data_IF_562821095094
#
_entry.id   IF_562821095094
#
_cell.length_a   1.000
_cell.length_b   1.000
_cell.length_c   1.000
_cell.angle_alpha   90.00
_cell.angle_beta   90.00
_cell.angle_gamma   90.00
#
_symmetry.space_group_name_H-M   'P 1'
#
loop_
_entity.id
_entity.type
_entity.pdbx_description
1 polymer ?
#
# COMPACT_ATOMS: atom_id res chain seq x y z
N UNK A 1 14.19 3.64 36.79
CA UNK A 1 15.51 3.12 37.37
C UNK A 1 15.29 1.59 36.52
N UNK A 2 14.26 0.64 36.71
CA UNK A 2 14.17 -0.72 36.16
C UNK A 2 14.05 -0.31 34.74
N UNK A 3 13.34 0.45 34.36
CA UNK A 3 12.55 0.94 33.05
C UNK A 3 13.38 2.29 32.06
N UNK A 4 14.39 2.53 32.41
CA UNK A 4 15.53 3.16 32.06
C UNK A 4 16.19 2.15 31.59
N UNK A 5 16.56 1.26 32.58
CA UNK A 5 17.79 0.31 32.35
C UNK A 5 17.36 -0.34 30.90
N UNK A 6 15.80 -0.96 30.72
CA UNK A 6 15.69 -1.53 29.52
C UNK A 6 14.96 -0.85 28.59
N UNK A 7 14.96 0.42 28.81
CA UNK A 7 15.29 1.04 27.50
C UNK A 7 16.44 1.35 27.41
N UNK A 8 17.43 1.72 27.62
CA UNK A 8 18.75 1.55 27.42
C UNK A 8 19.62 0.31 26.73
N UNK A 9 19.17 -0.59 27.82
CA UNK A 9 19.98 -1.76 27.37
C UNK A 9 18.64 -2.85 26.52
N UNK A 10 17.46 -2.69 26.08
CA UNK A 10 16.68 -3.14 24.69
C UNK A 10 17.29 -4.11 23.60
N UNK A 11 18.24 -3.23 23.30
CA UNK A 11 18.93 -4.04 22.20
C UNK A 11 19.44 -5.97 22.78
N UNK A 12 19.25 -6.18 23.97
CA UNK A 12 19.89 -7.08 25.03
C UNK A 12 18.34 -8.20 24.76
N UNK A 13 17.43 -7.85 24.56
CA UNK A 13 16.59 -8.13 24.43
C UNK A 13 15.70 -8.44 22.76
N UNK A 14 15.70 -7.29 22.38
CA UNK A 14 15.40 -6.44 21.01
C UNK A 14 16.25 -7.77 19.77
N UNK A 15 17.50 -8.00 19.99
CA UNK A 15 18.11 -8.83 19.23
C UNK A 15 18.47 -10.02 19.07
N UNK A 16 17.99 -10.71 20.66
CA UNK A 16 18.14 -12.18 20.73
C UNK A 16 16.85 -12.55 20.65
N UNK A 17 15.94 -12.22 20.86
CA UNK A 17 14.17 -13.19 21.38
C UNK A 17 13.65 -12.37 20.30
N UNK A 18 13.28 -10.64 20.22
CA UNK A 18 11.75 -10.12 19.44
C UNK A 18 12.58 -9.99 17.52
N UNK A 19 13.92 -10.47 17.32
CA UNK A 19 14.18 -10.12 16.00
C UNK A 19 14.04 -11.94 15.30
N UNK A 20 14.49 -13.17 16.54
CA UNK A 20 14.33 -14.35 15.59
C UNK A 20 12.83 -14.64 15.53
N UNK A 21 11.86 -13.85 16.83
CA UNK A 21 10.34 -14.18 16.79
C UNK A 21 9.99 -13.89 15.63
N UNK A 22 10.52 -12.18 15.50
CA UNK A 22 9.40 -11.73 14.12
C UNK A 22 10.21 -12.94 13.18
N UNK A 23 11.22 -12.92 12.55
CA UNK A 23 11.67 -13.56 12.09
C UNK A 23 11.07 -15.00 11.54
N UNK A 24 10.87 -15.64 12.74
CA UNK A 24 9.68 -17.03 12.66
C UNK A 24 8.29 -16.52 12.49
N UNK A 25 7.57 -15.71 12.62
CA UNK A 25 6.49 -15.14 12.41
C UNK A 25 6.56 -14.95 11.01
N UNK A 26 6.85 -14.30 10.40
CA UNK A 26 7.54 -13.84 9.09
C UNK A 26 7.57 -14.95 7.75
N UNK A 27 8.55 -16.09 8.38
CA UNK A 27 8.15 -17.29 7.97
C UNK A 27 7.10 -17.89 8.17
N UNK A 28 6.40 -17.95 9.40
CA UNK A 28 5.23 -18.52 9.62
C UNK A 28 4.74 -18.12 8.44
N UNK A 29 4.34 -16.85 8.37
CA UNK A 29 3.02 -16.14 7.31
C UNK A 29 3.32 -16.29 6.21
N UNK A 30 5.20 -16.18 5.83
CA UNK A 30 5.59 -16.52 4.35
C UNK A 30 4.66 -18.16 4.14
N UNK A 31 4.67 -19.27 5.01
CA UNK A 31 4.80 -20.22 4.75
C UNK A 31 3.36 -20.55 4.92
N UNK A 32 2.49 -19.99 5.17
CA UNK A 32 1.04 -20.16 5.82
C UNK A 32 0.26 -19.34 4.46
N UNK A 33 1.06 -18.10 3.75
CA UNK A 33 0.00 -17.36 3.03
C UNK A 33 1.48 -18.53 1.87
N UNK A 34 1.91 -18.83 1.72
CA UNK A 34 2.50 -20.16 0.40
C UNK A 34 1.40 -21.14 0.65
N UNK A 35 1.03 -21.77 1.30
CA UNK A 35 0.50 -22.75 1.65
C UNK A 35 -1.19 -22.64 0.96
N UNK A 36 -1.77 -21.30 1.54
CA UNK A 36 -2.89 -20.96 1.13
C UNK A 36 -2.79 -20.65 -0.11
N UNK A 37 -2.21 -20.16 -0.67
CA UNK A 37 -1.47 -19.46 -1.96
C UNK A 37 -2.03 -20.43 -3.22
N UNK A 38 -1.27 -21.66 -2.69
CA UNK A 38 -0.75 -22.97 -3.55
C UNK A 38 -2.11 -24.28 -3.21
N UNK A 39 -2.78 -24.70 -1.91
CA UNK A 39 -3.97 -25.30 -2.01
C UNK A 39 -5.23 -24.78 -1.50
N UNK A 40 -5.82 -23.39 -1.29
CA UNK A 40 -6.81 -22.82 -1.14
C UNK A 40 -7.04 -21.92 -2.06
N UNK A 41 -6.55 -21.42 -2.69
CA UNK A 41 -6.52 -20.38 -3.42
C UNK A 41 -6.15 -20.10 -4.80
N UNK A 42 -7.37 -20.56 -5.74
CA UNK A 42 -7.41 -20.69 -7.05
C UNK A 42 -8.06 -19.71 -7.54
N UNK A 43 -7.92 -18.33 -8.64
CA UNK A 43 -8.80 -17.48 -9.30
C UNK A 43 -10.46 -18.38 -9.49
N UNK A 44 -10.62 -19.18 -9.83
CA UNK A 44 -11.62 -20.27 -10.15
C UNK A 44 -12.58 -20.21 -9.00
N UNK A 45 -12.54 -20.11 -7.92
CA UNK A 45 -12.82 -19.95 -6.63
C UNK A 45 -13.45 -18.83 -6.14
N UNK A 46 -12.89 -17.64 -6.70
CA UNK A 46 -13.46 -16.30 -6.10
C UNK A 46 -14.95 -16.46 -6.45
N UNK A 47 -15.84 -17.09 -7.18
CA UNK A 47 -17.49 -16.89 -7.33
C UNK A 47 -17.71 -17.46 -5.90
N UNK A 48 -17.14 -18.73 -5.11
CA UNK A 48 -17.55 -19.91 -4.57
C UNK A 48 -17.57 -18.89 -3.20
N UNK A 49 -16.26 -18.21 -2.91
CA UNK A 49 -16.32 -17.66 -1.88
C UNK A 49 -16.81 -16.35 -1.89
N UNK A 50 -17.42 -15.66 -3.11
CA UNK A 50 -18.34 -14.21 -3.32
C UNK A 50 -19.51 -14.86 -2.33
N UNK A 51 -20.24 -16.05 -2.81
CA UNK A 51 -21.46 -16.50 -2.77
C UNK A 51 -21.39 -16.72 -1.13
N UNK A 52 -20.09 -17.21 -0.34
CA UNK A 52 -19.97 -17.60 0.96
C UNK A 52 -20.00 -16.25 1.99
N UNK A 53 -19.99 -15.20 1.35
CA UNK A 53 -19.45 -13.60 2.01
C UNK A 53 -21.41 -13.64 1.45
N UNK A 54 -21.88 -13.38 0.43
CA UNK A 54 -23.22 -13.26 0.50
C UNK A 54 -24.34 -14.51 1.13
N UNK A 55 -23.86 -15.49 1.17
CA UNK A 55 -24.46 -16.25 2.38
C UNK A 55 -24.66 -15.83 4.09
N UNK A 56 -23.17 -15.09 4.54
CA UNK A 56 -23.39 -14.63 6.07
C UNK A 56 -23.96 -13.59 5.95
N UNK A 57 -24.04 -12.67 4.82
CA UNK A 57 -25.13 -11.52 4.94
C UNK A 57 -26.86 -11.49 5.01
N UNK A 58 -26.77 -12.50 4.11
CA UNK A 58 -28.43 -13.69 4.46
C UNK A 58 -28.49 -14.02 5.52
N UNK A 59 -27.86 -14.55 6.13
CA UNK A 59 -27.74 -15.17 7.43
C UNK A 59 -27.90 -14.31 8.82
N UNK A 60 -27.10 -12.80 8.76
CA UNK A 60 -27.27 -11.98 9.47
C UNK A 60 -28.42 -10.77 9.28
N UNK A 61 -28.94 -10.90 8.07
CA UNK A 61 -30.58 -10.52 8.21
C UNK A 61 -31.45 -11.15 8.65
N UNK A 62 -31.76 -12.32 8.16
CA UNK A 62 -32.64 -13.61 8.87
C UNK A 62 -32.57 -13.56 10.84
N UNK A 63 -31.21 -13.40 10.97
CA UNK A 63 -31.27 -13.05 12.41
C UNK A 63 -31.49 -11.64 13.19
N UNK A 64 -32.28 -10.90 12.04
CA UNK A 64 -33.19 -9.70 12.47
C UNK A 64 -31.71 -8.80 12.30
N UNK A 65 -30.83 -8.91 11.81
CA UNK A 65 -29.89 -7.25 11.69
C UNK A 65 -29.80 -6.86 12.94
N UNK A 66 -29.72 -7.12 13.49
CA UNK A 66 -29.82 -6.02 15.53
C UNK A 66 -28.56 -5.26 15.51
N UNK A 67 -27.19 -5.76 15.18
CA UNK A 67 -25.94 -5.71 15.17
C UNK A 67 -25.24 -4.97 13.67
N UNK A 68 -24.26 -3.57 13.70
CA UNK A 68 -23.88 -3.67 12.26
C UNK A 68 -23.22 -4.75 12.06
N UNK A 69 -22.54 -5.23 10.83
CA UNK A 69 -21.66 -5.82 9.98
C UNK A 69 -20.13 -5.11 9.62
N UNK A 70 -19.15 -6.04 10.51
CA UNK A 70 -17.83 -5.53 9.99
C UNK A 70 -16.67 -6.71 9.53
N UNK A 71 -15.66 -6.80 8.85
CA UNK A 71 -14.56 -7.67 8.41
C UNK A 71 -13.82 -8.31 9.92
N UNK A 72 -13.82 -9.69 9.93
CA UNK A 72 -13.28 -10.28 10.59
C UNK A 72 -11.99 -10.11 10.65
N UNK A 73 -11.25 -9.28 9.72
CA UNK A 73 -9.76 -8.63 10.26
C UNK A 73 -9.59 -8.24 11.42
N UNK A 74 -8.13 -8.64 11.89
CA UNK A 74 -7.95 -8.51 13.15
C UNK A 74 -7.57 -7.06 13.15
N UNK A 75 -7.99 -6.23 14.34
CA UNK A 75 -7.61 -4.72 14.36
C UNK A 75 -6.16 -4.34 14.27
N UNK A 76 -5.28 -5.41 15.03
CA UNK A 76 -3.84 -4.77 14.79
C UNK A 76 -3.13 -5.26 13.40
N UNK A 77 -4.24 -5.43 12.33
CA UNK A 77 -3.39 -5.58 10.87
C UNK A 77 -3.78 -3.90 10.41
N UNK A 78 -4.43 -2.77 11.23
CA UNK A 78 -5.26 -1.70 10.64
C UNK A 78 -3.53 -0.82 11.23
N UNK A 79 -3.60 0.31 10.02
CA UNK A 79 -2.85 1.44 10.06
C UNK A 79 -3.23 2.20 10.58
N UNK A 80 -3.67 2.03 11.78
CA UNK A 80 -4.28 3.51 13.20
C UNK A 80 -3.90 2.79 14.70
N UNK A 81 -3.75 3.88 14.55
CA UNK A 81 -3.48 3.77 16.35
C UNK A 81 -5.29 3.89 17.49
N UNK A 82 -5.66 3.55 16.50
CA UNK A 82 -7.21 3.39 17.17
C UNK A 82 -7.59 2.42 17.71
N UNK A 83 -8.15 2.13 18.98
CA UNK A 83 -8.50 1.26 19.41
C UNK A 83 -9.82 0.92 19.23
N UNK A 84 -9.97 -0.22 18.05
CA UNK A 84 -11.24 -0.86 17.29
C UNK A 84 -11.98 -1.79 17.68
N UNK A 85 -12.93 -1.07 18.95
CA UNK A 85 -13.92 -1.64 20.21
C UNK A 85 -14.98 -2.38 19.22
N UNK A 86 -15.30 -1.97 18.57
CA UNK A 86 -16.70 -2.42 17.71
C UNK A 86 -17.07 -3.46 17.71
N UNK A 87 -15.83 -4.24 16.77
CA UNK A 87 -15.76 -5.51 16.13
C UNK A 87 -15.74 -6.11 17.84
N UNK A 88 -15.57 -6.18 18.82
CA UNK A 88 -15.87 -7.07 19.69
C UNK A 88 -17.45 -7.04 20.12
N UNK A 89 -18.27 -6.14 19.52
CA UNK A 89 -19.71 -6.04 19.60
C UNK A 89 -20.36 -6.36 18.44
N UNK A 90 -20.07 -6.08 17.20
CA UNK A 90 -20.37 -5.94 15.72
C UNK A 90 -20.37 -7.41 15.31
N UNK A 91 -21.37 -7.81 14.04
CA UNK A 91 -20.80 -9.02 13.62
C UNK A 91 -20.13 -9.40 12.40
N UNK A 92 -19.28 -10.17 12.59
CA UNK A 92 -18.01 -10.40 11.41
C UNK A 92 -18.43 -11.49 10.86
N UNK A 93 -17.76 -10.63 9.76
CA UNK A 93 -17.95 -11.78 8.54
C UNK A 93 -16.35 -11.57 7.76
N UNK A 94 -16.51 -12.96 7.25
CA UNK A 94 -15.01 -13.79 6.60
C UNK A 94 -14.65 -12.92 5.51
N UNK A 95 -13.98 -12.54 4.94
CA UNK A 95 -13.46 -12.01 3.77
C UNK A 95 -12.25 -12.12 3.22
N UNK A 96 -12.20 -13.86 3.09
CA UNK A 96 -10.90 -14.39 2.69
C UNK A 96 -10.63 -14.42 1.51
N UNK A 97 -10.14 -12.98 0.78
CA UNK A 97 -10.45 -12.81 -0.71
C UNK A 97 -9.41 -12.33 -0.88
N UNK A 98 -7.82 -13.20 -1.67
CA UNK A 98 -6.11 -12.28 -1.63
C UNK A 98 -5.92 -12.96 -2.88
N UNK A 99 -6.29 -13.14 -3.25
CA UNK A 99 -6.14 -13.44 -5.45
C UNK A 99 -5.84 -12.16 -5.96
N UNK A 100 -4.92 -12.27 -6.82
CA UNK A 100 -4.61 -11.97 -8.45
C UNK A 100 -5.96 -12.56 -9.64
N UNK A 101 -7.06 -12.22 -9.68
CA UNK A 101 -8.03 -13.02 -10.63
C UNK A 101 -7.06 -13.21 -11.98
N UNK A 102 -6.90 -12.07 -12.39
CA UNK A 102 -6.82 -11.99 -14.07
C UNK A 102 -6.15 -10.43 -14.36
N UNK A 103 -5.39 -11.08 -15.47
CA UNK A 103 -4.21 -9.63 -16.40
C UNK A 103 -5.09 -9.31 -17.52
N UNK A 104 -5.02 -8.46 -18.34
CA UNK A 104 -5.81 -7.95 -19.36
C UNK A 104 -4.62 -7.04 -19.88
N UNK A 105 -3.39 -7.50 -20.47
CA UNK A 105 -2.59 -6.31 -21.21
C UNK A 105 -3.56 -5.45 -22.21
N UNK A 106 -4.22 -6.12 -23.03
CA UNK A 106 -4.99 -5.45 -24.17
C UNK A 106 -5.69 -4.46 -23.58
N UNK A 107 -6.62 -4.47 -22.56
CA UNK A 107 -7.54 -3.16 -21.65
C UNK A 107 -6.38 -2.66 -20.87
N UNK A 108 -4.97 -3.01 -20.37
CA UNK A 108 -4.47 -2.85 -19.34
C UNK A 108 -5.27 -2.29 -17.88
N UNK A 109 -5.50 -3.75 -17.49
CA UNK A 109 -6.47 -3.74 -16.39
C UNK A 109 -6.03 -5.05 -15.63
N UNK A 110 -5.73 -5.24 -14.29
CA UNK A 110 -5.53 -6.13 -13.26
C UNK A 110 -6.94 -6.18 -12.84
N UNK A 111 -7.14 -7.09 -12.64
CA UNK A 111 -8.51 -7.60 -11.77
C UNK A 111 -7.95 -8.59 -10.65
N UNK A 112 -8.49 -8.29 -9.26
CA UNK A 112 -8.02 -8.68 -7.95
C UNK A 112 -9.01 -8.41 -7.04
N UNK A 113 -8.84 -9.42 -6.32
CA UNK A 113 -9.50 -9.54 -4.79
C UNK A 113 -8.95 -8.14 -3.31
N UNK A 114 -9.78 -8.18 -2.66
CA UNK A 114 -9.66 -6.32 -1.84
C UNK A 114 -8.39 -6.83 -0.96
N UNK A 115 -8.31 -8.07 -0.30
CA UNK A 115 -7.32 -8.38 0.54
C UNK A 115 -5.90 -8.74 -0.39
N UNK A 116 -5.53 -8.50 -1.87
CA UNK A 116 -4.56 -8.68 -2.58
C UNK A 116 -3.99 -7.15 -1.48
N UNK A 117 -2.51 -7.44 -1.57
CA UNK A 117 -1.34 -6.39 -0.67
C UNK A 117 -0.98 -5.95 -2.29
N UNK A 118 -0.09 -4.66 -2.19
CA UNK A 118 0.78 -3.83 -3.11
C UNK A 118 1.68 -4.53 -2.82
N UNK A 119 2.20 -5.29 -2.10
CA UNK A 119 3.30 -6.17 -2.36
C UNK A 119 3.14 -7.21 -3.10
N UNK A 120 2.21 -7.81 -3.17
CA UNK A 120 1.96 -8.70 -3.55
C UNK A 120 1.39 -8.55 -5.34
N UNK A 121 1.03 -7.13 -5.83
CA UNK A 121 0.50 -6.63 -7.48
C UNK A 121 1.75 -6.55 -7.66
N UNK A 122 2.64 -5.20 -7.17
CA UNK A 122 4.06 -5.38 -7.59
C UNK A 122 5.07 -6.01 -8.13
N UNK A 123 4.63 -7.47 -7.63
CA UNK A 123 5.56 -9.20 -7.35
C UNK A 123 5.14 -8.95 -8.46
N UNK A 124 3.58 -9.07 -8.73
CA UNK A 124 3.26 -9.53 -10.02
C UNK A 124 3.34 -9.36 -11.37
N UNK A 125 3.48 -8.06 -11.09
CA UNK A 125 3.51 -7.07 -12.85
C UNK A 125 4.62 -6.51 -13.21
N UNK A 126 4.96 -6.17 -11.94
CA UNK A 126 7.08 -5.56 -12.24
C UNK A 126 7.63 -6.39 -13.53
N UNK A 127 7.98 -7.56 -12.83
CA UNK A 127 8.17 -8.96 -13.78
C UNK A 127 8.02 -9.24 -15.47
N UNK A 128 6.63 -8.42 -15.54
CA UNK A 128 5.53 -8.82 -16.84
C UNK A 128 6.22 -7.44 -17.58
N UNK A 129 6.57 -5.78 -17.23
CA UNK A 129 6.35 -4.86 -17.75
C UNK A 129 5.70 -3.91 -17.12
N UNK A 130 4.96 -4.28 -16.49
CA UNK A 130 3.45 -3.51 -15.59
C UNK A 130 3.74 -2.93 -14.40
N UNK A 131 3.02 -1.52 -13.78
CA UNK A 131 2.72 -1.15 -12.09
C UNK A 131 1.46 -0.86 -12.63
N UNK A 132 1.09 -0.20 -11.31
CA UNK A 132 -0.48 0.73 -11.12
C UNK A 132 0.41 1.91 -11.31
N UNK A 133 -0.64 2.75 -11.30
CA UNK A 133 -0.31 4.59 -11.56
C UNK A 133 -0.22 5.10 -10.13
N UNK A 134 -0.49 4.27 -9.48
CA UNK A 134 -0.21 4.94 -7.91
C UNK A 134 0.13 3.90 -7.00
N UNK A 135 1.17 3.65 -6.42
CA UNK A 135 1.61 2.16 -5.59
C UNK A 135 1.93 3.06 -4.39
N UNK A 136 1.31 2.79 -3.10
CA UNK A 136 1.51 3.23 -1.77
C UNK A 136 2.83 2.74 -1.30
N UNK A 137 3.80 3.18 -0.69
CA UNK A 137 4.80 3.00 -0.42
C UNK A 137 5.52 1.73 0.45
N UNK A 138 4.21 1.28 1.12
CA UNK A 138 3.77 0.00 1.74
C UNK A 138 3.49 -1.28 1.69
N UNK A 139 4.31 -2.44 1.50
CA UNK A 139 4.08 -3.76 0.73
C UNK A 139 2.82 -4.20 1.47
N UNK A 140 2.86 -4.35 2.95
CA UNK A 140 1.66 -4.58 3.45
C UNK A 140 -0.16 -3.88 3.07
N UNK A 141 -0.17 -2.98 2.46
CA UNK A 141 -1.69 -2.16 2.38
C UNK A 141 -2.34 -2.69 1.22
N UNK A 142 -3.30 -3.59 1.61
CA UNK A 142 -4.47 -4.02 0.98
C UNK A 142 -5.15 -3.23 0.15
N UNK A 143 -5.69 -3.37 -1.30
CA UNK A 143 -6.43 -2.98 -2.49
C UNK A 143 -7.92 -2.17 -1.43
N UNK A 144 -8.59 -3.04 -0.96
CA UNK A 144 -9.62 -2.69 -0.16
C UNK A 144 -9.52 -1.19 0.63
N UNK A 145 -8.23 -1.28 1.53
CA UNK A 145 -8.05 -0.22 2.48
C UNK A 145 -7.62 0.74 1.86
N UNK A 146 -6.97 0.89 1.08
CA UNK A 146 -6.75 2.03 -0.27
C UNK A 146 -7.69 2.68 -0.84
N UNK A 147 -8.73 1.84 -1.23
CA UNK A 147 -9.69 2.24 -2.27
C UNK A 147 -11.07 2.75 -0.91
N UNK A 148 -11.18 2.06 0.05
CA UNK A 148 -12.21 2.37 0.65
C UNK A 148 -11.68 3.75 1.70
N UNK A 149 -10.45 3.39 2.38
CA UNK A 149 -9.85 4.27 3.13
C UNK A 149 -9.24 5.34 2.35
N UNK A 150 -8.09 5.60 2.22
CA UNK A 150 -7.41 6.74 1.22
C UNK A 150 -6.00 6.28 0.95
N UNK A 151 -5.74 5.87 -0.70
CA UNK A 151 -4.48 5.76 -0.80
C UNK A 151 -3.70 7.32 -1.94
N UNK A 152 -2.40 7.64 -1.49
CA UNK A 152 -2.13 8.79 -2.19
C UNK A 152 -0.24 7.89 -2.24
N UNK A 153 -0.06 8.50 -3.33
CA UNK A 153 1.70 8.85 -3.32
C UNK A 153 2.12 9.65 -4.32
N UNK A 154 3.64 9.49 -4.14
CA UNK A 154 4.47 10.88 -5.12
C UNK A 154 4.14 10.60 -6.87
N UNK A 155 3.30 9.80 -7.22
CA UNK A 155 2.32 9.74 -8.29
C UNK A 155 1.34 10.67 -8.05
N UNK A 156 0.77 10.35 -7.83
CA UNK A 156 -0.78 10.67 -7.43
C UNK A 156 -0.85 12.40 -7.61
N UNK A 157 -0.05 13.36 -8.01
CA UNK A 157 0.12 14.63 -8.65
C UNK A 157 -0.46 14.40 -10.16
N UNK A 158 0.11 13.35 -10.84
CA UNK A 158 -0.32 13.06 -11.99
C UNK A 158 -1.67 12.27 -12.45
N UNK A 159 -1.96 10.80 -11.63
CA UNK A 159 -2.97 9.74 -11.53
C UNK A 159 -4.05 9.90 -10.63
N UNK A 160 -4.26 11.21 -10.13
CA UNK A 160 -5.10 10.82 -8.73
C UNK A 160 -4.88 10.28 -7.68
N UNK A 161 -5.85 9.63 -6.75
CA UNK A 161 -5.93 8.96 -5.66
C UNK A 161 -5.86 7.31 -6.01
N UNK A 162 -5.21 6.39 -5.04
CA UNK A 162 -5.86 5.54 -6.02
C UNK A 162 -6.86 4.75 -5.62
N UNK A 163 -7.93 5.33 -5.58
CA UNK A 163 -9.44 5.12 -6.37
C UNK A 163 -9.65 5.94 -7.26
N UNK A 164 -8.89 6.64 -7.74
CA UNK A 164 -8.92 7.58 -9.52
C UNK A 164 -8.35 6.31 -10.46
N UNK A 165 -7.59 5.19 -10.14
CA UNK A 165 -7.08 4.29 -11.00
C UNK A 165 -7.99 2.67 -11.04
N UNK A 166 -9.23 2.49 -10.07
CA UNK A 166 -10.43 2.27 -10.48
C UNK A 166 -11.58 1.83 -11.82
N UNK A 167 -11.29 0.94 -12.22
CA UNK A 167 -12.06 0.95 -13.47
C UNK A 167 -13.76 -0.17 -13.21
N UNK A 168 -13.50 -0.70 -12.11
CA UNK A 168 -14.58 -1.65 -11.69
C UNK A 168 -14.48 -1.69 -10.02
N UNK A 169 -15.43 -2.04 -9.22
CA UNK A 169 -15.46 -2.34 -8.10
C UNK A 169 -16.73 -3.63 -8.56
N UNK A 170 -16.79 -4.96 -7.44
CA UNK A 170 -18.01 -5.48 -7.05
C UNK A 170 -18.04 -5.73 -5.71
N UNK A 171 -19.11 -5.54 -5.08
CA UNK A 171 -19.60 -5.39 -4.03
C UNK A 171 -20.94 -6.07 -3.42
N UNK A 172 -20.86 -7.11 -2.18
CA UNK A 172 -21.84 -7.58 -1.82
C UNK A 172 -22.71 -6.13 -1.00
N UNK A 173 -23.62 -5.32 -1.25
CA UNK A 173 -24.57 -4.95 -0.14
C UNK A 173 -25.07 -5.77 1.20
N UNK A 174 -25.76 -4.97 2.02
CA UNK A 174 -26.68 -5.14 3.01
C UNK A 174 -27.90 -6.03 2.70
N UNK A 175 -28.14 -6.08 1.42
CA UNK A 175 -29.86 -7.38 0.88
C UNK A 175 -28.32 -8.54 0.22
N UNK A 176 -27.50 -8.77 0.68
CA UNK A 176 -26.42 -9.78 -0.06
C UNK A 176 -26.73 -9.54 -1.54
N UNK A 177 -27.04 -8.73 -2.41
CA UNK A 177 -26.80 -8.31 -3.56
C UNK A 177 -25.24 -8.46 -4.04
N UNK A 178 -25.19 -9.25 -5.06
CA UNK A 178 -23.71 -8.62 -5.60
C UNK A 178 -24.01 -7.67 -7.05
N UNK A 179 -23.67 -6.29 -6.76
CA UNK A 179 -23.48 -5.24 -7.60
C UNK A 179 -22.01 -5.25 -8.15
N UNK A 180 -22.10 -4.59 -9.30
CA UNK A 180 -21.12 -4.28 -10.35
C UNK A 180 -20.74 -3.02 -10.78
N UNK A 181 -20.18 -1.97 -9.76
CA UNK A 181 -20.46 -0.80 -10.23
C UNK A 181 -18.91 -0.11 -10.78
N UNK A 182 -19.38 0.83 -11.76
CA UNK A 182 -18.32 1.09 -12.78
C UNK A 182 -18.81 3.04 -12.63
N UNK A 183 -17.89 3.91 -13.36
CA UNK A 183 -18.60 5.16 -13.72
C UNK A 183 -19.51 5.34 -14.26
N UNK A 184 -20.53 4.21 -15.38
CA UNK A 184 -21.45 4.63 -15.89
C UNK A 184 -22.55 3.91 -15.45
N UNK A 185 -22.41 2.39 -14.73
CA UNK A 185 -22.74 1.45 -13.95
C UNK A 185 -22.66 1.34 -12.56
N UNK A 186 -24.15 1.68 -12.15
CA UNK A 186 -24.28 2.35 -10.55
C UNK A 186 -23.47 3.01 -10.16
N UNK A 187 -22.95 4.18 -10.68
CA UNK A 187 -22.31 5.33 -10.63
C UNK A 187 -22.69 6.23 -9.05
N UNK A 188 -23.43 6.17 -8.56
CA UNK A 188 -23.70 6.38 -7.26
C UNK A 188 -22.78 5.76 -6.31
N UNK A 189 -23.10 4.18 -6.29
CA UNK A 189 -22.10 3.51 -5.07
C UNK A 189 -20.76 3.56 -6.23
N UNK A 190 -20.15 4.16 -7.08
CA UNK A 190 -19.21 3.55 -7.36
C UNK A 190 -18.36 5.01 -6.89
N UNK A 191 -18.98 6.20 -6.95
CA UNK A 191 -18.28 7.82 -6.58
C UNK A 191 -18.20 7.45 -5.05
N UNK A 192 -19.45 7.06 -4.61
CA UNK A 192 -19.77 6.82 -3.09
C UNK A 192 -18.38 5.66 -1.93
N UNK A 193 -18.29 4.93 -3.24
CA UNK A 193 -17.18 3.74 -2.13
C UNK A 193 -15.40 4.39 -1.45
N UNK A 194 -15.08 5.35 -2.53
CA UNK A 194 -13.56 6.21 -1.51
C UNK A 194 -14.13 6.48 -0.24
N UNK A 195 -13.39 6.69 0.40
CA UNK A 195 -13.34 7.12 1.33
C UNK A 195 -14.96 6.60 2.74
N UNK A 196 -15.25 5.73 2.05
CA UNK A 196 -16.61 5.02 3.08
C UNK A 196 -16.47 3.83 4.06
N UNK A 197 -14.71 4.07 4.17
CA UNK A 197 -14.46 3.01 5.15
C UNK A 197 -15.34 1.47 5.65
N UNK A 198 -15.73 1.34 4.31
CA UNK A 198 -16.39 -0.19 4.07
C UNK A 198 -17.95 -0.31 5.09
N UNK A 199 -18.51 1.26 5.00
CA UNK A 199 -20.04 1.66 5.49
C UNK A 199 -21.03 1.00 4.22
N UNK A 200 -20.77 0.99 2.81
CA UNK A 200 -21.68 1.00 1.47
C UNK A 200 -21.63 -0.75 0.81
N UNK A 201 -20.88 -1.31 1.61
CA UNK A 201 -21.05 -3.14 1.40
C UNK A 201 -19.37 -3.51 1.80
N UNK A 202 -19.44 -4.65 1.31
CA UNK A 202 -18.16 -5.87 1.23
C UNK A 202 -17.93 -6.06 -0.38
N UNK A 203 -16.53 -4.92 -0.44
CA UNK A 203 -15.96 -5.23 -1.77
C UNK A 203 -15.21 -6.47 -1.91
N UNK A 204 -15.46 -7.04 -2.95
CA UNK A 204 -15.38 -8.83 -2.97
C UNK A 204 -14.23 -8.84 -4.66
N UNK A 205 -14.64 -7.79 -5.81
CA UNK A 205 -13.08 -7.83 -6.28
C UNK A 205 -13.31 -6.12 -7.17
N UNK A 206 -12.19 -5.71 -7.51
CA UNK A 206 -12.00 -4.67 -8.28
C UNK A 206 -10.36 -4.72 -9.87
N UNK A 207 -10.90 -4.25 -10.48
CA UNK A 207 -10.65 -3.79 -11.57
C UNK A 207 -9.53 -2.42 -11.69
N UNK A 208 -8.08 -2.94 -11.62
CA UNK A 208 -7.52 -1.64 -11.78
C UNK A 208 -7.22 -1.11 -12.53
N UNK A 209 -6.38 0.22 -13.29
CA UNK A 209 -5.47 0.51 -14.53
C UNK A 209 -4.07 0.37 -13.87
N UNK A 210 -3.72 -0.60 -15.05
CA UNK A 210 -1.97 -0.33 -14.76
C UNK A 210 -0.99 0.13 -16.07
N UNK A 211 -0.47 0.68 -15.76
CA UNK A 211 0.79 1.26 -16.96
C UNK A 211 2.27 0.41 -16.78
N UNK A 212 2.61 0.84 -18.14
CA UNK A 212 3.74 0.07 -18.64
C UNK A 212 5.14 0.72 -17.28
N UNK A 213 6.20 0.16 -16.99
CA UNK A 213 7.02 0.32 -15.93
C UNK A 213 8.27 -0.18 -16.35
N UNK A 214 9.57 0.35 -16.12
CA UNK A 214 10.94 0.32 -16.12
C UNK A 214 11.12 -0.30 -15.44
N UNK A 215 12.14 -1.15 -15.47
CA UNK A 215 12.54 -1.90 -14.05
C UNK A 215 13.35 -0.81 -13.02
N UNK A 216 14.07 0.47 -13.21
CA UNK A 216 14.83 1.86 -12.88
C UNK A 216 13.70 2.66 -12.49
N UNK A 217 14.13 3.42 -11.46
CA UNK A 217 13.71 4.78 -10.89
C UNK A 217 15.00 5.54 -10.77
N UNK A 218 14.97 6.69 -11.95
CA UNK A 218 16.13 7.68 -11.72
C UNK A 218 15.69 8.79 -10.40
N UNK A 219 16.72 8.88 -9.46
CA UNK A 219 15.88 9.60 -8.31
C UNK A 219 16.97 11.04 -8.54
N UNK A 220 16.32 12.54 -8.39
CA UNK A 220 17.11 13.29 -7.89
C UNK A 220 16.62 13.77 -6.76
N UNK A 221 17.90 14.50 -5.92
CA UNK A 221 17.44 15.46 -4.59
C UNK A 221 17.80 16.56 -4.43
N UNK A 222 16.63 17.45 -4.14
CA UNK A 222 16.69 18.79 -4.03
C UNK A 222 16.64 19.11 -2.70
N UNK A 223 17.91 19.22 -1.88
CA UNK A 223 18.03 20.01 -0.85
C UNK A 223 17.36 21.31 -0.53
N UNK A 224 16.73 21.52 0.27
CA UNK A 224 16.06 23.25 0.75
C UNK A 224 16.12 23.31 1.88
N UNK A 225 16.12 24.64 2.36
CA UNK A 225 16.69 25.51 3.24
C UNK A 225 15.30 26.19 4.30
N UNK A 226 14.24 26.05 3.66
CA UNK A 226 12.80 26.73 4.42
C UNK A 226 11.98 26.28 3.81
N UNK A 227 11.24 25.95 4.58
CA UNK A 227 9.29 25.45 4.13
C UNK A 227 8.94 26.75 3.12
N UNK A 228 9.49 27.77 2.73
CA UNK A 228 8.89 27.90 1.14
C UNK A 228 9.56 28.17 0.08
N UNK A 229 10.83 27.49 0.10
CA UNK A 229 11.42 26.63 -1.08
C UNK A 229 11.55 25.61 -0.97
N UNK A 230 10.79 25.00 0.14
CA UNK A 230 10.41 23.48 -0.60
C UNK A 230 8.87 23.79 -1.10
N UNK A 231 8.35 24.18 -0.61
CA UNK A 231 6.86 24.49 -1.10
C UNK A 231 6.83 25.20 -2.96
N UNK A 232 8.08 25.76 -2.80
CA UNK A 232 7.95 26.38 -4.20
C UNK A 232 8.93 25.10 -5.38
N UNK A 233 9.74 24.70 -4.79
CA UNK A 233 10.53 23.80 -5.63
C UNK A 233 9.41 22.50 -5.94
N UNK A 234 8.58 22.33 -4.75
CA UNK A 234 7.25 21.05 -4.80
C UNK A 234 6.72 21.22 -6.15
N UNK A 235 6.07 22.89 -6.02
CA UNK A 235 5.20 23.39 -6.63
C UNK A 235 5.60 23.41 -8.18
N UNK A 236 6.98 23.61 -8.49
CA UNK A 236 7.48 23.97 -9.77
C UNK A 236 7.80 22.88 -10.56
N UNK A 237 7.98 21.40 -9.61
CA UNK A 237 8.21 20.63 -10.35
C UNK A 237 6.77 19.58 -10.68
N UNK A 238 5.80 20.08 -9.84
CA UNK A 238 4.67 19.22 -9.98
C UNK A 238 4.23 20.02 -11.20
N UNK A 239 4.17 21.45 -11.31
CA UNK A 239 3.34 22.54 -12.19
C UNK A 239 3.97 22.30 -13.51
N UNK A 240 5.01 22.02 -13.38
CA UNK A 240 6.10 22.26 -14.84
C UNK A 240 5.23 21.17 -16.16
N UNK A 241 5.65 21.52 -17.43
CA UNK A 241 4.86 21.12 -18.24
C UNK A 241 5.05 19.24 -18.99
N UNK A 242 6.19 19.11 -18.59
CA UNK A 242 6.05 17.48 -18.41
C UNK A 242 6.80 17.33 -17.06
N UNK A 243 6.04 16.97 -16.00
CA UNK A 243 6.01 16.26 -14.93
C UNK A 243 7.00 15.24 -14.43
N UNK A 244 8.12 15.23 -13.14
CA UNK A 244 8.62 14.30 -12.82
C UNK A 244 6.87 12.51 -13.15
N UNK A 245 7.85 11.51 -13.16
CA UNK A 245 6.74 10.16 -12.78
C UNK A 245 6.23 10.55 -10.92
N UNK A 246 7.39 10.32 -10.23
CA UNK A 246 7.21 11.00 -8.57
C UNK A 246 7.59 11.98 -8.11
N UNK A 247 7.13 12.78 -7.82
CA UNK A 247 7.36 13.89 -6.79
C UNK A 247 6.99 13.65 -5.01
N UNK A 248 8.33 13.73 -4.45
CA UNK A 248 8.00 13.41 -3.05
C UNK A 248 8.68 14.46 -2.39
N UNK A 249 8.78 14.69 -0.96
CA UNK A 249 9.03 15.60 -0.14
C UNK A 249 9.30 15.47 1.49
N UNK A 250 10.66 15.48 1.67
CA UNK A 250 10.66 14.76 3.23
C UNK A 250 11.43 16.45 3.85
N UNK A 251 11.03 16.99 5.14
CA UNK A 251 11.13 17.68 6.10
C UNK A 251 11.96 17.13 7.24
N UNK A 252 13.39 17.44 7.64
CA UNK A 252 13.84 16.84 9.05
C UNK A 252 13.61 18.40 9.60
N UNK A 253 13.59 19.65 9.17
CA UNK A 253 13.25 20.62 10.65
C UNK A 253 12.58 21.74 9.27
N UNK A 254 12.17 22.76 10.47
CA UNK A 254 11.54 23.91 9.84
C UNK A 254 12.25 24.34 8.77
N UNK A 255 13.31 24.48 8.45
CA UNK A 255 14.08 24.93 7.54
C UNK A 255 15.14 23.94 7.27
N UNK A 256 15.28 22.89 6.88
CA UNK A 256 15.54 21.44 6.58
C UNK A 256 15.05 20.72 5.65
N UNK A 257 14.76 20.54 4.25
CA UNK A 257 14.57 19.52 3.76
C UNK A 257 14.76 18.57 2.92
N UNK A 258 14.33 17.69 1.87
CA UNK A 258 14.81 17.35 0.94
C UNK A 258 13.92 16.58 -0.26
N UNK A 259 13.55 17.30 -1.21
CA UNK A 259 12.63 17.10 -2.54
C UNK A 259 13.06 16.51 -3.18
N UNK A 260 12.20 15.63 -3.54
CA UNK A 260 12.64 14.47 -4.45
C UNK A 260 11.77 14.09 -6.22
N UNK A 261 12.31 14.11 -7.14
CA UNK A 261 11.99 13.94 -7.93
C UNK A 261 12.47 12.60 -8.67
N UNK A 262 11.15 11.82 -9.49
CA UNK A 262 11.59 10.24 -9.71
C UNK A 262 11.05 10.49 -10.81
N UNK A 263 11.96 9.49 -12.04
CA UNK A 263 10.98 8.95 -13.35
C UNK A 263 11.62 7.52 -13.64
N UNK A 264 10.73 6.71 -14.41
CA UNK A 264 10.88 5.55 -14.94
C UNK A 264 12.37 5.49 -15.59
N UNK A 265 13.18 4.72 -15.29
CA UNK A 265 14.76 4.61 -16.29
C UNK A 265 14.93 3.27 -16.79
N UNK A 266 15.23 2.81 -17.73
CA UNK A 266 15.52 1.61 -18.78
C UNK A 266 16.38 0.35 -18.20
N UNK A 267 17.45 1.58 -18.13
CA UNK A 267 18.46 0.74 -17.40
C UNK A 267 19.41 1.57 -16.03
N UNK A 268 20.41 1.24 -16.03
CA UNK A 268 21.27 2.52 -14.95
C UNK A 268 22.27 3.47 -15.76
N UNK A 269 21.36 4.15 -15.46
CA UNK A 269 21.74 5.27 -16.53
C UNK A 269 22.71 6.23 -15.53
N UNK A 270 23.00 6.12 -14.41
CA UNK A 270 24.37 6.61 -13.55
C UNK A 270 24.84 5.28 -12.85
N UNK A 271 26.42 5.92 -12.65
CA UNK A 271 27.15 5.04 -12.15
C UNK A 271 26.75 4.69 -10.75
N UNK A 272 25.84 5.48 -10.23
CA UNK A 272 25.15 5.54 -8.51
C UNK A 272 24.46 4.50 -8.74
N UNK A 273 24.30 3.31 -8.37
CA UNK A 273 22.86 2.36 -8.66
C UNK A 273 22.71 2.05 -6.66
N UNK A 274 21.79 2.40 -6.46
CA UNK A 274 21.57 2.01 -4.94
C UNK A 274 20.69 1.20 -4.47
N UNK A 275 20.64 -0.14 -4.15
CA UNK A 275 19.68 -1.21 -3.93
C UNK A 275 19.68 -0.83 -2.68
N UNK A 276 17.74 0.10 -2.07
CA UNK A 276 17.77 0.60 -0.83
C UNK A 276 17.24 -0.68 -0.09
N UNK A 277 17.41 -1.67 -0.61
CA UNK A 277 16.28 -3.15 -0.10
C UNK A 277 17.53 -3.95 1.16
N UNK A 278 18.36 -3.42 1.08
CA UNK A 278 19.43 -4.35 1.80
C UNK A 278 19.63 -4.09 3.36
N UNK A 279 19.59 -4.79 3.99
CA UNK A 279 19.36 -4.88 5.81
C UNK A 279 20.48 -3.80 6.29
N UNK A 280 22.02 -3.85 5.65
CA UNK A 280 22.88 -2.84 6.16
C UNK A 280 22.57 -1.65 5.57
N UNK A 281 21.90 -1.11 4.93
CA UNK A 281 21.62 0.07 4.08
C UNK A 281 21.37 1.15 5.07
N UNK A 282 21.65 2.08 4.98
CA UNK A 282 20.65 3.40 5.84
C UNK A 282 19.13 3.17 5.46
N UNK A 283 18.11 3.39 6.74
CA UNK A 283 16.71 3.62 6.11
C UNK A 283 16.78 4.91 5.14
N UNK A 284 15.59 4.59 4.62
CA UNK A 284 15.65 5.32 3.10
C UNK A 284 15.29 7.05 3.82
N UNK A 285 14.12 7.77 4.41
CA UNK A 285 14.36 8.90 5.48
C UNK A 285 15.89 9.53 5.84
N UNK A 286 16.73 8.44 6.21
CA UNK A 286 18.15 8.85 6.27
C UNK A 286 18.90 9.00 5.59
N UNK A 287 18.90 7.80 4.23
CA UNK A 287 19.64 8.23 3.13
C UNK A 287 19.77 9.98 2.59
N UNK A 288 18.19 10.36 2.31
CA UNK A 288 17.65 11.53 1.90
C UNK A 288 18.07 12.87 2.33
N UNK A 289 18.26 12.40 3.79
CA UNK A 289 18.98 13.33 4.92
C UNK A 289 20.15 13.77 4.78
N UNK A 290 21.31 12.53 3.89
CA UNK A 290 22.64 13.24 4.04
C UNK A 290 23.09 14.07 2.64
N UNK A 291 21.96 13.89 1.71
CA UNK A 291 21.98 15.10 0.18
C UNK A 291 21.75 16.46 0.70
N UNK A 292 21.16 16.55 2.25
CA UNK A 292 21.05 17.90 2.61
C UNK A 292 22.86 18.82 2.98
N UNK A 293 23.86 17.84 3.51
CA UNK A 293 24.83 17.83 3.50
C UNK A 293 25.87 17.89 1.98
N UNK A 294 25.10 17.14 1.54
CA UNK A 294 25.68 16.91 -0.21
C UNK A 294 25.76 18.05 -1.16
N UNK A 295 24.76 18.66 -0.72
CA UNK A 295 24.03 19.93 -2.05
C UNK A 295 23.06 19.04 -3.04
N UNK A 296 22.82 18.11 -2.90
CA UNK A 296 21.77 17.41 -4.03
C UNK A 296 22.79 16.01 -4.42
N UNK A 297 21.99 15.17 -5.33
CA UNK A 297 22.58 14.10 -5.97
C UNK A 297 21.62 13.57 -6.91
N UNK A 298 22.28 12.45 -7.69
CA UNK A 298 21.05 11.77 -8.36
C UNK A 298 21.67 10.14 -8.50
N UNK A 299 20.41 9.06 -8.31
CA UNK A 299 20.57 7.95 -8.30
C UNK A 299 20.09 7.26 -8.87
N UNK A 300 20.11 5.45 -9.29
CA UNK A 300 18.98 4.76 -9.90
C UNK A 300 18.95 3.69 -8.94
N UNK A 301 17.59 3.48 -8.76
CA UNK A 301 17.18 2.36 -8.01
C UNK A 301 16.12 1.69 -7.97
N UNK A 302 15.92 0.05 -8.15
CA UNK A 302 15.32 -0.89 -8.37
C UNK A 302 13.82 -0.30 -8.06
N UNK A 303 13.10 -0.15 -9.03
CA UNK A 303 11.72 0.22 -9.44
C UNK A 303 10.82 -0.42 -7.91
N UNK A 304 11.31 -1.55 -8.17
CA UNK A 304 10.49 -2.45 -6.77
C UNK A 304 10.87 -1.67 -5.29
N UNK A 305 12.00 -1.88 -5.39
CA UNK A 305 12.68 -1.19 -4.01
C UNK A 305 11.97 0.20 -3.64
N UNK A 306 11.87 1.08 -4.76
CA UNK A 306 11.56 2.50 -4.89
C UNK A 306 9.86 2.45 -4.06
N UNK A 307 9.12 1.79 -4.89
CA UNK A 307 7.69 1.55 -4.59
C UNK A 307 7.96 1.02 -2.85
N UNK A 308 8.64 0.36 -2.37
CA UNK A 308 8.67 -0.37 -1.09
C UNK A 308 9.67 0.44 0.04
N UNK A 309 10.23 1.76 -0.33
CA UNK A 309 11.05 2.02 0.64
C UNK A 309 10.77 2.73 1.79
N UNK A 310 10.07 2.71 2.01
CA UNK A 310 9.05 2.85 3.53
C UNK A 310 8.65 1.98 4.15
N UNK A 311 8.68 0.26 4.09
CA UNK A 311 8.63 -0.59 4.36
C UNK A 311 9.05 -1.06 5.25
N UNK A 312 10.90 -0.51 5.13
CA UNK A 312 11.80 -0.69 6.05
C UNK A 312 11.59 -0.09 7.42
N UNK A 313 11.02 0.71 7.13
CA UNK A 313 10.70 2.89 7.68
C UNK A 313 10.31 3.00 8.42
N UNK A 314 8.48 2.27 8.07
CA UNK A 314 7.23 2.61 8.73
C UNK A 314 7.46 3.71 9.90
N UNK A 315 8.09 2.90 11.11
CA UNK A 315 8.29 4.35 11.80
C UNK A 315 9.59 4.50 12.49
N UNK A 316 9.45 5.81 11.95
CA UNK A 316 11.20 6.41 12.37
C UNK A 316 11.82 6.37 14.13
N UNK A 317 10.20 5.77 14.32
CA UNK A 317 10.60 4.73 15.88
C UNK A 317 11.84 4.10 16.02
N UNK A 318 12.32 3.53 14.98
CA UNK A 318 13.26 2.38 15.00
C UNK A 318 14.90 3.48 15.57
N UNK A 319 15.13 4.38 15.42
CA UNK A 319 15.92 5.20 16.19
C UNK A 319 15.60 5.59 17.43
N UNK A 320 14.51 5.54 17.75
CA UNK A 320 13.95 5.47 19.33
C UNK A 320 14.16 4.36 19.70
N UNK A 321 15.04 2.97 19.27
CA UNK A 321 15.15 1.82 19.89
C UNK A 321 15.84 1.37 20.39
#
# INVERSE_FOLDING_TARGET
MLTDLLVRYRWLFVVPVILPLSVLFDLYWAIRNWYYRGLKNAPERHTERVRDIQAQVRQWRAAGGRRPLCTARKSWMNVSVRVVRYKRRDNTIRVDLYDILAIDTGRAIIRVEPGVTIGQITCYLIPRGWTLPVVPELDDLTVSGLILGVGIEGSSHKYGLFADIVEACEVVIGDATLVRATREVHADLFHALPCSYGALGILVAVELRIILCKPWVRLRYHPVYSLNEACEVFAREVCRPDPPEFVEGILYARDSGVIMTGDFAAGQEHANVNAIGWWFKPWFYKHCGSFLEQGGGEESIPLRQYYHRHTRSIFWEGELI
#
